data_IF_064273543824
#
_entry.id   IF_064273543824
#
_cell.length_a   1.000
_cell.length_b   1.000
_cell.length_c   1.000
_cell.angle_alpha   90.00
_cell.angle_beta   90.00
_cell.angle_gamma   90.00
#
_symmetry.space_group_name_H-M   'P 1'
#
loop_
_entity.id
_entity.type
_entity.pdbx_description
1 polymer ?
#
# COMPACT_ATOMS: atom_id res chain seq x y z
N UNK A 1 28.82 -15.30 -5.39
CA UNK A 1 28.83 -14.73 -6.29
C UNK A 1 26.85 -14.57 -7.19
N UNK A 2 26.25 -15.51 -6.97
CA UNK A 2 25.01 -15.04 -7.27
C UNK A 2 23.87 -14.25 -6.67
N UNK A 3 24.16 -14.25 -5.45
CA UNK A 3 23.91 -13.51 -4.17
C UNK A 3 24.09 -12.26 -4.52
N UNK A 4 24.87 -11.77 -4.76
CA UNK A 4 25.26 -10.39 -4.92
C UNK A 4 24.59 -9.70 -6.15
N UNK A 5 24.84 -10.49 -7.35
CA UNK A 5 24.28 -10.47 -8.70
C UNK A 5 22.58 -10.09 -8.51
N UNK A 6 21.86 -11.16 -7.74
CA UNK A 6 20.70 -10.38 -7.36
C UNK A 6 20.31 -9.83 -6.92
N UNK A 7 21.05 -9.26 -5.95
CA UNK A 7 20.78 -7.80 -4.92
C UNK A 7 21.13 -6.41 -5.82
N UNK A 8 21.79 -7.21 -6.29
CA UNK A 8 22.31 -5.82 -7.39
C UNK A 8 21.10 -6.02 -8.64
N UNK A 9 20.88 -6.73 -9.26
CA UNK A 9 19.60 -6.58 -9.89
C UNK A 9 18.40 -6.09 -9.33
N UNK A 10 18.09 -6.24 -8.02
CA UNK A 10 16.84 -5.87 -7.31
C UNK A 10 17.12 -4.23 -7.07
N UNK A 11 18.12 -4.22 -6.58
CA UNK A 11 18.30 -2.50 -6.28
C UNK A 11 18.20 -1.73 -7.90
N UNK A 12 18.62 -2.18 -8.77
CA UNK A 12 18.40 -0.87 -9.82
C UNK A 12 17.12 -1.34 -10.42
N UNK A 13 16.49 -2.41 -10.64
CA UNK A 13 14.80 -2.42 -10.57
C UNK A 13 14.40 -1.48 -9.57
N UNK A 14 14.60 -1.55 -8.64
CA UNK A 14 13.84 -0.61 -7.56
C UNK A 14 14.02 0.94 -7.53
N UNK A 15 15.04 1.20 -8.47
CA UNK A 15 15.47 2.77 -8.68
C UNK A 15 14.62 2.75 -9.88
N UNK A 16 14.79 2.29 -10.84
CA UNK A 16 13.47 2.31 -12.14
C UNK A 16 11.91 2.59 -11.91
N UNK A 17 11.79 1.48 -10.94
CA UNK A 17 10.44 1.60 -10.37
C UNK A 17 10.05 2.75 -9.57
N UNK A 18 10.96 3.38 -8.88
CA UNK A 18 10.91 4.87 -8.35
C UNK A 18 11.07 5.82 -9.48
N UNK A 19 11.89 5.97 -10.23
CA UNK A 19 11.63 6.95 -11.51
C UNK A 19 10.32 6.94 -12.07
N UNK A 20 9.90 5.82 -12.64
CA UNK A 20 8.42 5.76 -13.01
C UNK A 20 7.80 6.05 -12.42
N UNK A 21 7.74 5.97 -11.04
CA UNK A 21 6.62 6.63 -10.19
C UNK A 21 6.76 8.16 -10.31
N UNK A 22 7.84 8.57 -10.11
CA UNK A 22 8.20 10.01 -10.54
C UNK A 22 7.34 10.49 -11.32
N UNK A 23 8.01 9.86 -12.40
CA UNK A 23 7.08 10.01 -13.80
C UNK A 23 5.76 10.38 -14.29
N UNK A 24 4.87 9.20 -13.32
CA UNK A 24 3.40 8.81 -13.12
C UNK A 24 3.16 9.97 -12.19
N UNK A 25 3.56 10.41 -11.24
CA UNK A 25 2.98 11.50 -10.66
C UNK A 25 3.10 12.63 -11.00
N UNK A 26 4.42 13.07 -11.90
CA UNK A 26 4.46 14.76 -12.45
C UNK A 26 3.45 14.08 -13.75
N UNK A 27 3.06 13.48 -14.70
CA UNK A 27 1.90 13.48 -15.58
C UNK A 27 0.67 13.75 -15.33
N UNK A 28 0.20 13.10 -13.96
CA UNK A 28 -0.78 13.51 -13.18
C UNK A 28 -0.83 15.48 -12.61
N UNK A 29 0.35 16.06 -12.92
CA UNK A 29 0.53 17.34 -11.90
C UNK A 29 0.83 17.32 -10.09
N UNK A 30 0.87 16.29 -10.02
CA UNK A 30 0.68 15.78 -8.23
C UNK A 30 2.21 16.29 -7.39
N UNK A 31 1.81 16.73 -6.91
CA UNK A 31 2.76 17.08 -5.74
C UNK A 31 3.70 16.14 -4.86
N UNK A 32 4.88 15.40 -5.10
CA UNK A 32 4.66 14.26 -4.67
C UNK A 32 5.82 14.49 -2.78
N UNK A 33 5.08 14.12 -1.80
CA UNK A 33 5.69 14.20 -0.62
C UNK A 33 6.33 12.69 0.09
N UNK A 34 6.02 11.66 -0.56
CA UNK A 34 7.02 10.72 -0.37
C UNK A 34 6.65 9.60 -1.47
N UNK A 35 7.65 8.89 -1.80
CA UNK A 35 7.21 7.79 -2.67
C UNK A 35 7.97 6.50 -2.55
N UNK A 36 7.10 5.46 -2.10
CA UNK A 36 8.18 3.56 -2.04
C UNK A 36 7.49 3.10 -3.57
N UNK A 37 8.72 1.90 -3.35
CA UNK A 37 8.28 0.70 -4.47
C UNK A 37 8.55 0.01 -3.86
N UNK A 38 7.72 -0.98 -3.90
CA UNK A 38 7.56 -2.44 -3.19
C UNK A 38 6.93 -3.59 -4.38
N UNK A 39 8.54 -4.60 -4.35
CA UNK A 39 8.15 -5.77 -5.50
C UNK A 39 7.04 -6.39 -5.53
N UNK A 40 5.88 -7.21 -6.47
CA UNK A 40 5.38 -7.23 -5.81
C UNK A 40 5.26 -8.83 -6.04
N UNK A 41 4.58 -9.72 -5.36
CA UNK A 41 4.46 -11.10 -4.97
C UNK A 41 5.48 -11.89 -5.45
N UNK A 42 6.41 -12.29 -5.11
CA UNK A 42 7.24 -13.65 -5.45
C UNK A 42 8.26 -13.41 -6.81
N UNK A 43 8.30 -11.60 -7.44
CA UNK A 43 9.15 -11.39 -8.64
C UNK A 43 10.12 -9.98 -8.34
N UNK A 44 10.89 -10.01 -8.85
CA UNK A 44 11.14 -8.51 -9.45
C UNK A 44 11.03 -7.61 -10.84
N UNK A 45 10.18 -8.18 -11.27
CA UNK A 45 9.91 -7.26 -12.69
C UNK A 45 8.84 -6.54 -12.56
N UNK A 46 7.94 -6.95 -11.65
CA UNK A 46 6.67 -6.00 -11.36
C UNK A 46 6.31 -5.25 -10.10
N UNK A 47 6.31 -4.06 -9.75
CA UNK A 47 6.34 -3.50 -8.66
C UNK A 47 5.30 -2.32 -8.29
N UNK A 48 4.98 -2.59 -7.17
CA UNK A 48 3.67 -1.82 -6.73
C UNK A 48 4.39 -0.09 -6.22
N UNK A 49 3.88 0.64 -6.90
CA UNK A 49 4.38 1.96 -6.69
C UNK A 49 3.21 2.90 -5.68
N UNK A 50 3.84 3.34 -4.65
CA UNK A 50 3.11 4.25 -3.95
C UNK A 50 3.30 5.22 -3.60
N UNK A 51 2.76 6.69 -4.02
CA UNK A 51 3.23 7.67 -3.79
C UNK A 51 2.10 8.56 -2.62
N UNK A 52 2.36 9.75 -2.43
CA UNK A 52 2.26 10.27 -1.07
C UNK A 52 1.78 11.99 -1.18
N UNK A 53 0.64 12.32 -1.53
CA UNK A 53 0.62 13.66 -1.44
C UNK A 53 0.00 14.50 -0.64
N UNK A 54 -0.35 15.86 -0.48
CA UNK A 54 -1.14 16.83 0.34
C UNK A 54 -2.96 15.83 0.47
N UNK A 55 -3.36 15.66 -0.45
CA UNK A 55 -4.56 15.03 -0.65
C UNK A 55 -5.02 13.54 -0.35
N UNK A 56 -3.83 12.73 -0.29
CA UNK A 56 -3.83 11.27 -0.15
C UNK A 56 -2.75 10.11 -0.96
N UNK A 57 -2.91 9.04 -1.33
CA UNK A 57 -1.95 8.18 -1.68
C UNK A 57 -2.72 7.60 -2.50
N UNK A 58 -1.86 7.71 -3.64
CA UNK A 58 -1.79 6.90 -4.92
C UNK A 58 -1.03 6.13 -5.22
N UNK A 59 -1.73 4.94 -5.76
CA UNK A 59 -1.02 3.45 -5.50
C UNK A 59 -1.51 3.16 -7.20
N UNK A 60 0.17 2.56 -7.97
CA UNK A 60 0.49 1.90 -9.10
C UNK A 60 0.93 1.01 -9.39
N UNK A 61 0.99 -0.21 -10.61
CA UNK A 61 2.22 -0.75 -10.53
C UNK A 61 2.64 -0.54 -11.59
N UNK A 62 3.89 -1.26 -11.48
CA UNK A 62 5.33 -0.24 -13.16
C UNK A 62 5.67 -1.62 -13.08
N UNK A 63 5.94 -2.16 -14.34
CA UNK A 63 7.04 -2.81 -14.96
C UNK A 63 7.99 -2.39 -15.59
N UNK A 64 9.74 -1.73 -14.77
CA UNK A 64 10.58 -1.56 -15.97
C UNK A 64 11.61 -1.89 -16.44
N UNK A 65 10.95 -2.46 -17.92
CA UNK A 65 11.64 -3.21 -18.74
C UNK A 65 13.13 -2.47 -19.52
N UNK A 66 13.66 -3.44 -20.25
CA UNK A 66 15.03 -2.70 -20.62
C UNK A 66 14.90 -2.10 -22.24
N UNK A 67 13.58 -2.54 -22.67
CA UNK A 67 13.21 -1.93 -24.29
C UNK A 67 11.96 -1.32 -24.18
N UNK A 68 10.88 -1.18 -23.06
CA UNK A 68 9.98 -0.83 -22.71
C UNK A 68 8.99 -0.91 -21.46
N UNK A 69 8.95 -0.05 -20.70
CA UNK A 69 8.24 -0.12 -19.25
C UNK A 69 6.60 -0.38 -19.82
N UNK A 70 6.10 -0.65 -18.44
CA UNK A 70 4.41 -0.57 -18.74
C UNK A 70 4.02 -0.15 -16.83
N UNK A 71 3.10 0.62 -17.09
CA UNK A 71 2.09 1.18 -16.51
C UNK A 71 0.92 0.68 -16.19
N UNK A 72 0.55 -0.07 -14.85
CA UNK A 72 -1.16 0.21 -14.63
C UNK A 72 -1.23 0.77 -13.96
N UNK A 73 -2.64 1.58 -14.03
CA UNK A 73 -2.80 2.43 -13.59
C UNK A 73 -3.50 1.86 -11.91
N UNK A 74 -3.89 2.36 -10.94
CA UNK A 74 -4.35 1.78 -9.54
C UNK A 74 -5.60 2.85 -8.96
N UNK A 75 -5.42 2.65 -7.86
CA UNK A 75 -6.36 3.01 -6.89
C UNK A 75 -5.65 4.38 -6.41
N UNK A 76 -6.57 5.24 -5.34
CA UNK A 76 -6.11 6.58 -4.50
C UNK A 76 -6.87 6.22 -3.69
N UNK A 77 -6.58 6.56 -2.40
CA UNK A 77 -6.94 6.70 -1.29
C UNK A 77 -6.75 7.91 -0.40
N UNK A 78 -7.88 8.56 0.13
CA UNK A 78 -7.20 9.74 1.45
C UNK A 78 -7.00 8.95 2.35
N UNK A 79 -5.76 10.25 3.01
CA UNK A 79 -4.87 9.53 4.23
C UNK A 79 -5.91 9.78 5.34
N UNK A 80 -5.34 8.96 6.56
CA UNK A 80 -6.53 8.51 7.76
C UNK A 80 -6.30 9.71 8.61
N UNK A 81 -7.65 10.06 8.69
CA UNK A 81 -7.86 11.13 10.17
C UNK A 81 -8.80 10.78 11.00
N UNK A 82 -8.44 10.41 11.78
CA UNK A 82 -9.15 10.10 12.98
C UNK A 82 -10.27 10.48 13.36
N UNK A 83 -10.39 11.53 13.36
CA UNK A 83 -11.20 13.15 14.09
C UNK A 83 -12.33 12.78 12.97
N UNK A 84 -12.11 12.52 11.33
CA UNK A 84 -12.92 12.56 10.57
C UNK A 84 -13.71 11.31 10.33
N UNK A 85 -12.90 10.14 10.29
CA UNK A 85 -13.21 9.08 9.51
C UNK A 85 -13.64 8.06 10.71
N UNK A 86 -13.43 8.76 12.17
CA UNK A 86 -14.27 7.90 13.29
C UNK A 86 -14.16 8.92 14.09
N UNK A 87 -15.32 9.92 13.81
CA UNK A 87 -16.41 10.97 15.34
C UNK A 87 -16.58 10.42 16.45
N UNK A 88 -16.84 9.00 16.28
CA UNK A 88 -17.42 8.36 17.97
C UNK A 88 -15.86 8.01 18.17
N UNK A 89 -15.11 7.88 18.24
CA UNK A 89 -13.36 7.31 18.69
C UNK A 89 -13.11 8.13 19.74
N UNK A 90 -13.22 7.80 21.10
CA UNK A 90 -12.60 8.71 22.32
C UNK A 90 -10.98 9.02 21.62
N UNK A 91 -10.73 9.89 21.62
CA UNK A 91 -9.02 10.83 21.46
C UNK A 91 -8.00 9.48 23.15
N UNK A 92 -8.57 9.43 23.64
CA UNK A 92 -7.77 8.88 24.44
C UNK A 92 -8.20 6.86 25.24
N UNK A 93 -9.10 6.79 24.29
CA UNK A 93 -9.29 5.26 23.93
C UNK A 93 -8.18 4.22 23.48
N UNK A 94 -7.93 3.48 23.84
CA UNK A 94 -7.08 2.10 23.19
C UNK A 94 -7.44 1.95 22.35
N UNK A 95 -8.04 2.13 21.25
CA UNK A 95 -8.78 1.66 20.19
C UNK A 95 -8.16 2.82 19.17
N UNK A 96 -7.85 4.51 19.90
CA UNK A 96 -6.85 5.68 19.34
C UNK A 96 -5.57 5.50 19.65
N UNK A 97 -4.80 4.71 20.98
CA UNK A 97 -3.63 4.57 20.78
C UNK A 97 -3.17 3.51 19.95
N UNK A 98 -4.05 2.44 19.78
CA UNK A 98 -3.33 0.99 18.60
C UNK A 98 -3.52 1.44 17.71
N UNK A 99 -4.36 2.44 16.69
CA UNK A 99 -4.50 3.47 15.50
C UNK A 99 -2.89 4.01 15.20
N UNK A 100 -2.49 4.70 16.85
CA UNK A 100 -0.94 5.29 16.26
C UNK A 100 -0.01 4.38 16.62
N UNK A 101 -0.27 3.48 17.07
CA UNK A 101 1.09 2.26 16.96
C UNK A 101 0.91 1.63 15.47
N UNK A 102 -0.27 1.49 15.00
CA UNK A 102 -0.13 0.60 14.11
C UNK A 102 0.33 1.78 12.60
N UNK A 103 -0.06 3.34 12.76
CA UNK A 103 0.60 3.76 12.22
C UNK A 103 1.92 4.31 11.97
N UNK A 104 2.43 4.01 13.58
CA UNK A 104 4.20 3.85 13.55
C UNK A 104 4.66 2.64 12.52
N UNK A 105 4.30 1.07 13.05
CA UNK A 105 4.21 0.17 12.02
C UNK A 105 4.43 0.13 10.85
N UNK A 106 3.14 0.81 10.49
CA UNK A 106 3.12 1.01 8.60
C UNK A 106 4.01 2.21 8.20
N UNK A 107 4.89 3.02 8.77
CA UNK A 107 5.39 4.24 8.15
C UNK A 107 4.47 5.17 8.05
N UNK A 108 3.38 5.01 8.73
CA UNK A 108 2.14 6.12 8.28
C UNK A 108 1.27 5.94 6.68
N UNK A 109 2.05 4.75 6.21
CA UNK A 109 1.06 4.25 4.77
C UNK A 109 -0.25 3.60 5.26
N UNK A 110 -1.26 4.23 6.12
CA UNK A 110 -2.33 3.76 6.55
C UNK A 110 -3.81 4.51 5.87
N UNK A 111 -4.77 3.68 5.65
CA UNK A 111 -6.22 4.25 5.29
C UNK A 111 -6.84 3.72 5.56
N UNK A 112 -8.58 3.99 5.80
CA UNK A 112 -9.18 3.46 5.76
C UNK A 112 -9.84 2.16 4.65
N UNK A 113 -10.52 0.97 4.82
CA UNK A 113 -10.30 0.13 3.68
C UNK A 113 -11.10 0.50 2.91
N UNK A 114 -11.99 0.91 1.58
CA UNK A 114 -13.12 1.30 0.99
C UNK A 114 -14.24 0.94 0.96
N UNK A 115 -14.03 -0.82 1.30
CA UNK A 115 -15.06 -1.98 1.41
C UNK A 115 -15.42 -2.34 2.47
N UNK A 116 -14.85 -1.45 3.68
CA UNK A 116 -15.11 -2.18 5.03
C UNK A 116 -14.37 -0.51 6.00
N UNK A 117 -15.73 0.50 6.38
CA UNK A 117 -15.40 1.31 7.04
C UNK A 117 -14.73 1.18 8.19
N UNK A 118 -14.91 0.33 9.03
CA UNK A 118 -14.32 0.25 10.18
C UNK A 118 -12.55 -0.64 10.16
N UNK A 119 -12.16 -1.05 8.81
CA UNK A 119 -11.21 -1.64 8.58
C UNK A 119 -9.79 -0.38 8.36
N UNK A 120 -8.84 -0.43 8.82
CA UNK A 120 -7.25 0.46 8.38
C UNK A 120 -6.36 -0.16 8.57
N UNK A 121 -6.00 -0.44 6.83
CA UNK A 121 -4.73 -1.36 6.24
C UNK A 121 -3.71 -0.56 6.22
N UNK A 122 -2.71 -1.65 6.22
CA UNK A 122 -1.42 -0.83 5.69
C UNK A 122 -1.18 -1.12 4.20
N UNK A 123 -1.59 0.17 3.06
CA UNK A 123 -1.61 0.27 1.64
C UNK A 123 -0.48 -0.40 1.31
N UNK A 124 0.78 -0.45 1.93
CA UNK A 124 2.04 -1.03 1.07
C UNK A 124 1.85 -2.33 0.73
N UNK A 125 1.22 -3.32 1.18
CA UNK A 125 0.93 -4.72 0.81
C UNK A 125 -0.55 -4.69 -0.01
N UNK A 126 -0.44 -5.48 -0.72
CA UNK A 126 -1.75 -6.03 -1.35
C UNK A 126 -1.46 -6.82 -2.21
N UNK A 127 -2.46 -7.56 -2.53
CA UNK A 127 -1.85 -9.27 -3.47
C UNK A 127 -1.83 -8.44 -5.13
N UNK A 128 -2.71 -7.42 -5.34
CA UNK A 128 -2.50 -6.87 -6.68
C UNK A 128 -2.16 -5.72 -6.50
N UNK A 129 -0.62 -5.69 -7.45
CA UNK A 129 0.45 -3.95 -6.88
C UNK A 129 -0.29 -2.96 -7.42
N UNK A 130 -1.34 -2.96 -8.09
CA UNK A 130 -1.95 -1.48 -8.25
C UNK A 130 -3.52 -1.23 -7.73
N UNK A 131 -3.56 -1.92 -6.27
CA UNK A 131 -4.75 -2.36 -5.69
C UNK A 131 -4.42 -1.69 -4.20
N UNK A 132 -5.11 -0.69 -3.60
CA UNK A 132 -5.09 -0.60 -2.45
C UNK A 132 -5.85 -1.31 -1.17
N UNK A 133 -6.27 -2.67 -1.53
CA UNK A 133 -6.56 -3.41 -0.59
C UNK A 133 -5.69 -3.84 0.34
N UNK A 134 -5.60 -4.07 1.10
CA UNK A 134 -4.39 -4.38 1.96
C UNK A 134 -4.49 -5.52 2.46
N UNK A 135 -3.46 -6.26 2.89
CA UNK A 135 -3.24 -7.44 3.37
C UNK A 135 -3.37 -7.82 4.45
N UNK A 136 -3.35 -6.81 5.43
CA UNK A 136 -3.43 -6.66 7.13
C UNK A 136 -3.82 -5.46 7.18
N UNK A 137 -4.43 -5.67 8.43
CA UNK A 137 -5.07 -4.11 9.22
C UNK A 137 -5.82 -4.42 10.34
N UNK A 138 -6.25 -3.09 11.00
CA UNK A 138 -6.64 -3.59 12.22
C UNK A 138 -8.12 -3.32 12.34
N UNK A 139 -9.18 -3.53 13.11
CA UNK A 139 -10.57 -3.46 12.59
C UNK A 139 -11.05 -3.05 14.26
N UNK A 140 -11.73 -1.58 13.85
CA UNK A 140 -12.39 -1.15 14.78
C UNK A 140 -14.11 -1.52 15.23
N UNK A 141 -14.29 -1.56 16.76
CA UNK A 141 -15.62 -1.29 17.33
C UNK A 141 -16.31 -0.45 17.52
N UNK A 142 -17.25 -0.06 17.23
CA UNK A 142 -17.83 1.17 17.59
C UNK A 142 -18.21 1.06 19.19
N UNK A 143 -19.10 -0.10 19.40
CA UNK A 143 -19.19 -0.45 20.36
C UNK A 143 -18.66 -0.88 21.62
N UNK A 144 -17.29 -1.23 21.53
CA UNK A 144 -16.39 -1.25 22.48
C UNK A 144 -16.08 -0.52 23.78
N UNK A 145 -15.45 -0.47 24.96
CA UNK A 145 -15.46 0.23 26.23
C UNK A 145 -13.69 0.63 25.81
N UNK A 146 -13.78 1.59 26.50
CA UNK A 146 -12.21 2.54 26.16
C UNK A 146 -11.06 2.03 26.73
N UNK A 147 -10.85 0.77 27.48
CA UNK A 147 -10.34 -0.20 27.75
C UNK A 147 -9.52 -1.15 26.79
N UNK A 148 -10.94 -1.29 25.58
CA UNK A 148 -10.98 -2.45 24.72
C UNK A 148 -10.18 -2.50 23.07
N UNK A 149 -8.98 -2.79 22.82
CA UNK A 149 -7.87 -3.59 21.65
C UNK A 149 -8.95 -3.01 20.48
N UNK A 150 -8.40 -3.03 19.14
CA UNK A 150 -8.64 -3.14 18.16
C UNK A 150 -8.24 -4.69 18.12
N UNK A 151 -9.36 -5.15 16.76
CA UNK A 151 -8.54 -6.25 16.40
C UNK A 151 -7.91 -6.31 14.79
N UNK A 152 -6.86 -7.38 15.39
CA UNK A 152 -5.29 -7.12 14.04
C UNK A 152 -6.34 -8.64 13.19
N UNK A 153 -6.34 -8.45 12.03
CA UNK A 153 -6.41 -9.57 10.32
C UNK A 153 -5.53 -9.45 9.69
N UNK A 154 -5.32 -10.58 8.95
CA UNK A 154 -4.85 -10.75 7.77
C UNK A 154 -5.88 -10.79 6.93
N UNK A 155 -5.62 -10.54 5.35
CA UNK A 155 -7.20 -10.09 4.39
C UNK A 155 -6.58 -10.74 3.36
N UNK A 156 -6.21 -12.39 3.10
CA UNK A 156 -5.89 -13.15 2.68
C UNK A 156 -6.76 -13.79 1.31
N UNK A 157 -8.05 -13.63 1.27
CA UNK A 157 -9.17 -13.85 0.54
C UNK A 157 -8.41 -13.96 -1.26
N UNK A 158 -8.86 -14.86 -1.69
CA UNK A 158 -8.43 -15.14 -3.42
C UNK A 158 -6.91 -15.03 -3.39
N UNK A 159 -6.10 -15.29 -2.77
CA UNK A 159 -4.91 -14.93 -3.54
C UNK A 159 -4.12 -15.70 -4.34
N UNK A 160 -4.86 -17.16 -4.82
CA UNK A 160 -4.97 -17.63 -5.96
C UNK A 160 -5.32 -16.89 -7.47
N UNK A 161 -6.41 -16.30 -7.23
CA UNK A 161 -6.87 -15.32 -8.46
C UNK A 161 -6.01 -14.48 -8.58
N UNK A 162 -5.47 -13.54 -7.71
CA UNK A 162 -4.68 -12.57 -7.54
C UNK A 162 -2.89 -12.82 -7.84
N UNK A 163 -2.56 -13.91 -7.51
CA UNK A 163 -1.23 -14.42 -8.02
C UNK A 163 -1.28 -15.04 -9.48
N UNK A 164 -2.34 -15.50 -10.58
CA UNK A 164 -2.41 -15.76 -11.72
C UNK A 164 -2.90 -14.12 -12.20
N UNK A 165 -3.27 -13.21 -11.46
CA UNK A 165 -2.86 -11.51 -12.60
C UNK A 165 -1.60 -11.49 -12.61
N UNK A 166 -0.96 -11.51 -11.67
CA UNK A 166 0.41 -10.86 -11.00
C UNK A 166 1.50 -11.37 -12.13
N UNK A 167 0.97 -13.11 -11.71
CA UNK A 167 1.76 -13.71 -13.39
C UNK A 167 1.59 -13.27 -14.86
N UNK A 168 0.32 -12.82 -14.85
CA UNK A 168 0.04 -12.43 -16.38
C UNK A 168 0.63 -10.66 -16.36
N UNK A 169 1.15 -10.06 -15.15
CA UNK A 169 1.44 -8.41 -15.66
C UNK A 169 2.98 -9.10 -15.73
N UNK A 170 3.60 -9.99 -15.41
CA UNK A 170 4.69 -10.28 -15.32
C UNK A 170 5.47 -10.73 -17.14
N UNK A 171 4.31 -11.07 -18.03
CA UNK A 171 5.14 -12.01 -19.14
C UNK A 171 4.57 -11.26 -20.15
N UNK A 172 3.50 -10.07 -19.83
CA UNK A 172 3.14 -8.92 -20.23
C UNK A 172 4.69 -8.24 -20.71
#
# INVERSE_FOLDING_TARGET
IWGALYFSAGYVQHQRALDMGREVAQARGHEVLRLEAKPSFGNLAVWKVIYETGEGFYVDAVKPGLTGSTVWEGESVAKLNIALDFPWLGPSSQQAIDIERFRKSSAGYIAVDPRNPLFVGDIRYSMLPHRVAPLWGIELKPEAGNEEHVGFYTLRDKARDALKRVASMVFQ
#
